data_IF_460034008204
#
_entry.id   IF_460034008204
#
_cell.length_a   1.000
_cell.length_b   1.000
_cell.length_c   1.000
_cell.angle_alpha   90.00
_cell.angle_beta   90.00
_cell.angle_gamma   90.00
#
_symmetry.space_group_name_H-M   'P 1'
#
loop_
_entity.id
_entity.type
_entity.pdbx_description
1 polymer ?
#
# COMPACT_ATOMS: atom_id res chain seq x y z
N UNK A 1 1.40 -15.62 -7.27
CA UNK A 1 1.67 -14.15 -6.01
C UNK A 1 0.56 -13.37 -5.40
N UNK A 2 -0.80 -14.16 -5.72
CA UNK A 2 -1.73 -13.36 -4.87
C UNK A 2 -2.31 -13.83 -3.16
N UNK A 3 -1.29 -15.18 -3.02
CA UNK A 3 -1.85 -15.45 -1.75
C UNK A 3 -0.65 -14.63 -0.46
N UNK A 4 0.45 -14.74 -1.13
CA UNK A 4 1.68 -13.55 -0.55
C UNK A 4 1.28 -12.47 -0.57
N UNK A 5 0.95 -11.39 -1.20
CA UNK A 5 -0.27 -10.60 -1.27
C UNK A 5 -1.07 -10.08 -0.20
N UNK A 6 -1.79 -11.01 0.02
CA UNK A 6 -3.27 -11.61 1.12
C UNK A 6 -2.06 -11.81 2.67
N UNK A 7 -1.39 -12.46 2.51
CA UNK A 7 -0.54 -12.90 3.84
C UNK A 7 0.21 -11.53 4.32
N UNK A 8 0.82 -10.73 3.41
CA UNK A 8 1.95 -9.54 3.81
C UNK A 8 0.66 -8.49 4.55
N UNK A 9 -0.15 -8.43 3.96
CA UNK A 9 -1.36 -7.46 3.63
C UNK A 9 -1.86 -7.42 5.63
N UNK A 10 -2.21 -9.09 5.53
CA UNK A 10 -2.65 -9.19 6.64
C UNK A 10 -1.77 -9.44 8.18
N UNK A 11 -0.73 -9.69 7.76
CA UNK A 11 0.44 -9.23 8.72
C UNK A 11 0.93 -7.83 9.11
N UNK A 12 0.72 -6.75 8.18
CA UNK A 12 0.87 -5.55 8.17
C UNK A 12 -0.21 -5.14 9.13
N UNK A 13 -1.20 -5.45 8.75
CA UNK A 13 -2.86 -4.97 9.18
C UNK A 13 -2.92 -5.70 10.94
N UNK A 14 -2.08 -6.88 11.23
CA UNK A 14 -2.27 -7.28 12.58
C UNK A 14 -0.91 -6.55 13.18
N UNK A 15 0.50 -6.31 12.83
CA UNK A 15 1.06 -5.82 13.69
C UNK A 15 0.65 -4.11 14.29
N UNK A 16 0.24 -3.71 12.78
CA UNK A 16 -0.07 -2.16 13.53
C UNK A 16 -1.31 -1.95 14.33
N UNK A 17 -2.47 -3.58 14.70
CA UNK A 17 -3.46 -3.11 15.48
C UNK A 17 -2.90 -3.66 16.78
N UNK A 18 -2.01 -4.49 16.72
CA UNK A 18 -1.05 -5.24 17.82
C UNK A 18 0.15 -4.13 18.76
N UNK A 19 0.47 -3.38 17.80
CA UNK A 19 1.55 -2.06 18.28
C UNK A 19 0.75 -0.98 18.95
N UNK A 20 -0.87 -0.71 18.50
CA UNK A 20 -1.30 0.86 18.53
C UNK A 20 -2.82 0.33 19.41
N UNK A 21 -2.95 -1.11 19.45
CA UNK A 21 -4.45 -0.73 19.94
C UNK A 21 -5.60 -0.08 19.43
N UNK A 22 -6.91 -0.18 19.82
CA UNK A 22 -7.84 0.72 19.15
C UNK A 22 -8.23 2.15 19.36
N UNK A 23 -7.25 2.35 20.99
CA UNK A 23 -7.43 3.81 21.39
C UNK A 23 -6.32 4.77 20.55
N UNK A 24 -5.06 4.51 19.94
CA UNK A 24 -4.29 5.02 18.90
C UNK A 24 -4.47 4.74 17.71
N UNK A 25 -5.47 4.05 17.25
CA UNK A 25 -6.11 3.55 15.88
C UNK A 25 -7.68 5.00 15.28
N UNK A 26 -8.04 5.00 16.70
CA UNK A 26 -9.23 6.04 16.54
C UNK A 26 -8.52 7.23 16.69
N UNK A 27 -7.31 7.84 16.98
CA UNK A 27 -6.66 9.38 17.53
C UNK A 27 -6.36 9.44 15.99
N UNK A 28 -5.38 8.41 15.17
CA UNK A 28 -4.93 8.37 13.99
C UNK A 28 -5.38 7.69 12.59
N UNK A 29 -6.48 7.53 12.73
CA UNK A 29 -7.74 6.42 12.03
C UNK A 29 -7.30 7.33 10.61
N UNK A 30 -7.52 8.85 10.19
CA UNK A 30 -7.53 9.23 9.20
C UNK A 30 -5.86 8.81 8.48
N UNK A 31 -4.82 9.01 8.92
CA UNK A 31 -3.73 8.16 9.02
C UNK A 31 -3.50 7.19 8.18
N UNK A 32 -4.38 6.37 8.95
CA UNK A 32 -4.70 5.34 8.17
C UNK A 32 -5.63 4.67 6.56
N UNK A 33 -6.40 5.54 6.82
CA UNK A 33 -7.71 5.70 5.65
C UNK A 33 -6.17 6.91 4.37
N UNK A 34 -5.73 7.49 4.74
CA UNK A 34 -4.65 8.09 3.92
C UNK A 34 -3.70 7.16 2.87
N UNK A 35 -2.98 5.96 4.49
CA UNK A 35 -2.24 5.16 3.31
C UNK A 35 -2.79 4.06 2.91
N UNK A 36 -4.23 4.17 3.11
CA UNK A 36 -5.18 2.90 2.32
C UNK A 36 -5.49 3.44 0.99
N UNK A 37 -5.46 4.54 0.74
CA UNK A 37 -5.87 5.42 -0.51
C UNK A 37 -4.90 5.45 -1.44
N UNK A 38 -3.84 5.78 -0.79
CA UNK A 38 -2.16 6.04 -1.51
C UNK A 38 -1.55 4.62 -2.14
N UNK A 39 -1.99 3.43 -1.24
CA UNK A 39 -1.58 2.03 -1.30
C UNK A 39 -2.58 1.52 -2.63
N UNK A 40 -3.91 1.86 -2.45
CA UNK A 40 -4.70 1.63 -3.93
C UNK A 40 -4.28 2.64 -4.97
N UNK A 41 -4.29 3.55 -4.76
CA UNK A 41 -4.37 4.21 -5.94
C UNK A 41 -2.97 3.70 -6.79
N UNK A 42 -1.99 3.89 -6.01
CA UNK A 42 -0.77 3.18 -6.78
C UNK A 42 -0.39 1.78 -7.29
N UNK A 43 -1.22 1.09 -6.73
CA UNK A 43 -1.51 -0.81 -7.44
C UNK A 43 -2.38 -0.11 -8.31
N UNK A 44 -3.65 0.80 -8.53
CA UNK A 44 -4.27 0.92 -9.68
C UNK A 44 -3.17 1.38 -11.11
N UNK A 45 -2.30 2.39 -10.54
CA UNK A 45 -2.06 3.16 -11.88
C UNK A 45 -0.96 2.19 -12.01
N UNK A 46 -0.24 1.79 -11.28
CA UNK A 46 0.62 0.14 -11.61
C UNK A 46 0.44 -0.52 -12.60
N UNK A 47 -1.01 -1.47 -12.20
CA UNK A 47 -1.82 -2.61 -12.89
C UNK A 47 -2.19 -1.59 -14.18
N UNK A 48 -2.96 -0.63 -13.93
CA UNK A 48 -3.88 -0.41 -15.22
C UNK A 48 -2.78 0.74 -16.38
N UNK A 49 -1.37 0.89 -15.86
CA UNK A 49 -0.77 1.23 -16.56
C UNK A 49 -1.49 2.39 -16.82
N UNK A 50 -1.51 3.20 -16.13
CA UNK A 50 -1.80 4.72 -15.71
C UNK A 50 -0.52 5.42 -16.52
N UNK A 51 0.57 5.11 -15.91
CA UNK A 51 1.91 5.29 -15.65
C UNK A 51 2.90 4.37 -16.45
N UNK A 52 3.23 4.78 -18.01
CA UNK A 52 4.14 3.87 -18.42
C UNK A 52 5.74 4.30 -17.67
N UNK A 53 5.98 3.68 -16.91
CA UNK A 53 7.07 3.72 -16.63
C UNK A 53 8.64 3.28 -17.01
N UNK A 54 9.36 3.49 -17.26
CA UNK A 54 10.69 2.84 -17.92
C UNK A 54 11.59 1.89 -16.50
N UNK A 55 12.13 0.69 -16.56
CA UNK A 55 12.54 0.43 -15.23
C UNK A 55 13.56 0.82 -14.58
N UNK A 56 14.03 1.68 -14.86
CA UNK A 56 14.92 2.97 -13.78
C UNK A 56 14.53 3.41 -13.36
N UNK A 57 13.11 4.27 -14.13
CA UNK A 57 12.10 5.05 -12.85
C UNK A 57 11.33 4.30 -12.34
N UNK A 58 10.92 3.23 -12.14
CA UNK A 58 10.26 2.28 -11.59
C UNK A 58 11.21 2.03 -10.38
N UNK A 59 12.43 1.71 -10.21
CA UNK A 59 12.83 1.70 -8.85
C UNK A 59 13.41 3.11 -8.58
N UNK A 60 13.44 4.31 -9.27
CA UNK A 60 13.62 5.53 -8.38
C UNK A 60 12.08 5.81 -8.13
N UNK A 61 11.04 5.32 -8.41
CA UNK A 61 9.64 5.85 -7.88
C UNK A 61 9.86 5.12 -6.41
N UNK A 62 9.69 3.98 -6.57
CA UNK A 62 10.36 2.75 -5.35
C UNK A 62 10.62 3.56 -4.00
N UNK A 63 11.74 4.24 -4.61
CA UNK A 63 12.73 4.94 -3.64
C UNK A 63 12.34 6.21 -2.94
N UNK A 64 11.77 6.99 -3.71
CA UNK A 64 10.98 8.27 -4.02
C UNK A 64 9.50 8.07 -2.62
N UNK A 65 9.17 7.07 -3.00
CA UNK A 65 7.78 6.86 -2.53
C UNK A 65 8.02 6.13 -0.72
N UNK A 66 9.07 5.60 -0.85
CA UNK A 66 9.90 5.33 0.74
C UNK A 66 10.05 6.78 1.33
N UNK A 67 10.76 7.57 0.81
CA UNK A 67 11.04 8.68 1.35
C UNK A 67 10.04 9.63 1.48
N UNK A 68 9.24 9.71 0.45
CA UNK A 68 7.78 10.50 0.45
C UNK A 68 7.05 9.84 2.02
N UNK A 69 6.46 8.90 1.95
CA UNK A 69 6.19 7.97 2.95
C UNK A 69 6.83 8.50 4.38
N UNK A 70 8.40 8.42 5.04
CA UNK A 70 9.29 8.96 5.69
C UNK A 70 8.85 9.89 6.09
N UNK A 71 9.07 10.89 5.30
CA UNK A 71 9.03 12.31 5.26
C UNK A 71 7.30 12.90 6.15
N UNK A 72 6.21 11.96 5.49
CA UNK A 72 5.18 12.83 5.30
C UNK A 72 4.69 12.12 7.00
N UNK A 73 5.07 11.31 7.44
CA UNK A 73 4.70 9.94 8.84
C UNK A 73 5.55 11.62 10.06
N UNK A 74 6.66 11.86 9.42
CA UNK A 74 7.67 12.65 10.32
C UNK A 74 6.82 14.44 10.34
N UNK A 75 5.90 14.78 9.73
CA UNK A 75 5.49 15.68 9.27
C UNK A 75 3.92 15.64 10.32
N UNK A 76 3.49 14.81 10.15
CA UNK A 76 2.42 14.19 10.81
C UNK A 76 2.46 14.13 12.09
N UNK A 77 3.72 13.58 12.78
CA UNK A 77 3.73 13.25 14.11
C UNK A 77 4.70 14.98 14.72
N UNK A 78 5.08 15.52 13.55
CA UNK A 78 5.31 16.71 14.15
C UNK A 78 4.15 17.93 14.12
N UNK A 79 3.22 17.81 13.72
CA UNK A 79 1.92 18.65 13.36
C UNK A 79 0.81 17.94 14.58
N UNK A 80 1.14 17.24 14.96
CA UNK A 80 -0.21 16.44 15.49
C UNK A 80 0.24 16.05 17.12
N UNK A 81 1.70 15.97 17.18
CA UNK A 81 2.42 15.67 18.72
C UNK A 81 1.98 14.42 18.63
N UNK A 82 1.20 13.42 17.66
CA UNK A 82 1.41 11.96 18.10
C UNK A 82 2.51 11.78 18.76
N UNK A 83 2.44 10.40 19.05
CA UNK A 83 3.76 9.11 19.08
C UNK A 83 4.35 8.51 17.91
N UNK A 84 5.35 8.65 17.59
CA UNK A 84 5.60 8.11 16.00
C UNK A 84 5.25 6.77 16.00
N UNK A 85 5.59 5.80 17.02
CA UNK A 85 5.24 4.48 16.84
C UNK A 85 3.59 4.19 16.47
N UNK A 86 3.15 5.56 16.73
CA UNK A 86 1.33 5.28 16.85
C UNK A 86 1.13 6.03 15.29
N UNK A 87 1.50 6.64 14.91
CA UNK A 87 1.80 7.13 12.95
C UNK A 87 2.37 6.28 11.98
N UNK A 88 3.23 5.51 12.60
CA UNK A 88 3.99 4.62 11.71
C UNK A 88 3.10 3.23 11.55
N UNK A 89 2.29 2.65 12.54
CA UNK A 89 1.38 1.47 13.02
C UNK A 89 0.28 1.57 12.36
N UNK A 90 -0.28 2.33 12.49
CA UNK A 90 -1.53 3.31 12.24
C UNK A 90 -1.44 3.05 10.67
N UNK A 91 -0.44 4.49 9.93
CA UNK A 91 0.45 3.91 8.71
C UNK A 91 0.46 2.55 8.04
N UNK A 92 1.37 1.54 8.30
CA UNK A 92 1.58 0.66 8.26
C UNK A 92 0.49 -0.42 8.11
N UNK A 93 -1.12 -0.35 9.05
CA UNK A 93 -1.93 -1.34 8.83
C UNK A 93 -2.78 -0.44 7.77
N UNK A 94 -2.78 0.80 7.22
CA UNK A 94 -3.73 1.58 6.55
C UNK A 94 -3.03 0.71 5.31
N UNK A 95 -1.98 0.98 5.00
CA UNK A 95 -0.94 0.51 4.08
C UNK A 95 -1.03 -1.08 3.69
N UNK A 96 -1.59 -2.23 4.78
CA UNK A 96 -2.14 -3.37 4.56
C UNK A 96 -3.33 -3.57 4.18
N UNK A 97 -4.02 -2.79 4.78
CA UNK A 97 -5.66 -3.06 4.30
C UNK A 97 -6.10 -2.67 3.27
N UNK A 98 -5.23 -1.49 2.48
CA UNK A 98 -5.29 -0.76 1.04
C UNK A 98 -5.13 -1.65 0.43
N UNK A 99 -3.75 -2.97 0.43
CA UNK A 99 -3.22 -3.92 -0.63
C UNK A 99 -4.88 -4.82 -0.36
N UNK A 100 -5.16 -5.53 0.67
CA UNK A 100 -6.14 -6.14 0.73
C UNK A 100 -7.53 -5.88 0.31
N UNK A 101 -8.07 -4.76 0.39
CA UNK A 101 -8.81 -4.29 -0.12
C UNK A 101 -8.63 -4.19 -1.67
N UNK A 102 -7.98 -3.52 -2.20
CA UNK A 102 -7.73 -3.53 -3.98
C UNK A 102 -7.77 -4.99 -4.27
N UNK A 103 -6.64 -5.83 -3.59
CA UNK A 103 -6.44 -7.21 -4.05
C UNK A 103 -8.47 -8.11 -3.80
N UNK A 104 -8.88 -7.57 -3.34
CA UNK A 104 -10.49 -8.50 -3.27
C UNK A 104 -11.06 -7.91 -4.33
N UNK A 105 -11.04 -6.42 -4.72
CA UNK A 105 -11.60 -5.75 -5.77
C UNK A 105 -11.21 -6.34 -7.22
N UNK A 106 -9.90 -5.91 -7.32
CA UNK A 106 -9.35 -6.42 -8.88
C UNK A 106 -8.59 -7.78 -9.10
N UNK A 107 -8.47 -8.73 -7.82
CA UNK A 107 -8.30 -9.71 -7.89
C UNK A 107 -9.50 -11.05 -7.66
N UNK A 108 -10.61 -10.45 -6.99
CA UNK A 108 -12.10 -11.35 -6.77
C UNK A 108 -13.00 -11.12 -7.02
N UNK A 109 -13.62 -9.73 -7.26
CA UNK A 109 -14.71 -9.28 -8.15
C UNK A 109 -14.35 -8.82 -9.15
N UNK A 110 -13.57 -8.27 -9.74
CA UNK A 110 -13.39 -7.73 -11.13
C UNK A 110 -12.33 -7.73 -11.59
N UNK A 111 -11.86 -9.44 -11.63
CA UNK A 111 -10.89 -9.83 -12.37
C UNK A 111 -10.11 -9.19 -13.59
N UNK A 112 -9.26 -8.41 -14.12
CA UNK A 112 -8.62 -7.83 -14.90
C UNK A 112 -8.92 -9.14 -15.95
N UNK A 113 -9.35 -8.56 -17.07
CA UNK A 113 -9.51 -10.09 -17.96
C UNK A 113 -7.83 -10.02 -18.52
N UNK A 114 -7.95 -11.75 -18.40
CA UNK A 114 -6.43 -12.23 -18.84
C UNK A 114 -5.80 -11.93 -20.08
N UNK A 115 -6.30 -11.15 -20.68
CA UNK A 115 -5.76 -10.15 -22.19
C UNK A 115 -3.90 -9.74 -21.46
N UNK A 116 -3.63 -9.77 -20.69
CA UNK A 116 -2.28 -9.20 -20.33
C UNK A 116 -1.20 -10.83 -19.87
N UNK A 117 -1.87 -12.21 -19.77
CA UNK A 117 -1.33 -13.11 -20.07
C UNK A 117 -0.38 -13.53 -20.79
N UNK A 118 -0.81 -12.90 -22.52
CA UNK A 118 0.08 -13.12 -23.56
C UNK A 118 1.33 -12.55 -23.93
N UNK A 119 1.34 -11.43 -22.67
CA UNK A 119 2.70 -10.18 -22.69
C UNK A 119 3.82 -11.46 -21.82
N UNK A 120 3.32 -12.60 -21.44
CA UNK A 120 4.48 -12.79 -20.22
C UNK A 120 4.93 -14.57 -21.21
N UNK A 121 3.81 -14.89 -22.16
CA UNK A 121 4.35 -16.15 -22.79
C UNK A 121 5.37 -15.48 -24.29
N UNK A 122 5.21 -14.43 -24.50
CA UNK A 122 6.05 -13.86 -25.38
C UNK A 122 7.88 -13.42 -24.96
N UNK A 123 8.13 -13.88 -23.36
CA UNK A 123 9.38 -13.41 -22.74
C UNK A 123 9.80 -15.05 -22.67
N UNK A 124 9.12 -15.92 -23.10
CA UNK A 124 9.90 -17.33 -23.07
C UNK A 124 10.23 -17.89 -24.41
N UNK A 125 10.51 -17.44 -25.36
CA UNK A 125 11.49 -17.92 -26.48
C UNK A 125 12.77 -16.75 -27.01
#
# INVERSE_FOLDING_TARGET
MVLFEYAMGGVWVGLGLLNVGLTGLREAWWVGLAALGVTAAVRYADEHGVVSWDEWHRYAAAIVGVVASVVACAVVVFLTGLAVLTVVSVALAGTGLGLLVYRTVYGVLRPLPEARLDSADDRSV
#
